data_IF_203500662171
#
_entry.id   IF_203500662171
#
_cell.length_a   1.000
_cell.length_b   1.000
_cell.length_c   1.000
_cell.angle_alpha   90.00
_cell.angle_beta   90.00
_cell.angle_gamma   90.00
#
_symmetry.space_group_name_H-M   'P 1'
#
loop_
_entity.id
_entity.type
_entity.pdbx_description
1 polymer ?
#
# COMPACT_ATOMS: atom_id res chain seq x y z
N UNK A 1 -13.71 18.62 13.00
CA UNK A 1 -13.64 19.35 11.85
C UNK A 1 -14.97 18.81 11.02
N UNK A 2 -15.58 20.11 10.70
CA UNK A 2 -17.18 20.08 10.64
C UNK A 2 -17.81 19.49 8.75
N UNK A 3 -18.32 18.07 8.90
CA UNK A 3 -18.67 17.41 7.25
C UNK A 3 -20.29 17.54 7.67
N UNK A 4 -20.99 17.96 6.78
CA UNK A 4 -21.85 18.13 6.75
C UNK A 4 -22.50 17.37 6.03
N UNK A 5 -23.57 16.64 6.69
CA UNK A 5 -24.69 15.56 6.36
C UNK A 5 -25.41 16.18 4.61
N UNK A 6 -25.06 15.61 3.96
CA UNK A 6 -25.84 15.88 2.22
C UNK A 6 -26.72 14.44 2.01
N UNK A 7 -27.93 15.35 2.97
CA UNK A 7 -29.03 13.98 1.83
C UNK A 7 -29.42 14.61 -0.02
N UNK A 8 -29.69 13.31 -0.56
CA UNK A 8 -29.55 13.93 -1.97
C UNK A 8 -31.08 13.28 -2.23
N UNK A 9 -32.21 14.30 -2.29
CA UNK A 9 -33.26 13.83 -3.02
C UNK A 9 -33.69 13.67 -4.80
N UNK A 10 -33.97 12.81 -4.60
CA UNK A 10 -34.62 12.97 -6.08
C UNK A 10 -36.23 12.73 -6.05
N UNK A 11 -36.68 14.00 -7.16
CA UNK A 11 -38.31 13.66 -7.58
C UNK A 11 -38.29 12.80 -8.62
N UNK A 12 -39.74 12.35 -9.08
CA UNK A 12 -39.83 11.43 -10.04
C UNK A 12 -40.52 13.01 -10.67
N UNK A 13 -39.62 13.49 -11.69
CA UNK A 13 -40.14 14.72 -12.66
C UNK A 13 -41.06 14.13 -13.43
N UNK A 14 -42.52 14.51 -13.69
CA UNK A 14 -43.17 14.00 -15.07
C UNK A 14 -42.69 14.76 -16.28
N UNK A 15 -42.65 13.76 -17.36
CA UNK A 15 -41.78 13.99 -18.90
C UNK A 15 -43.39 14.79 -19.09
N UNK A 16 -43.19 16.12 -19.88
CA UNK A 16 -43.37 15.49 -21.59
C UNK A 16 -42.87 16.94 -22.58
N UNK A 17 -42.62 16.29 -23.41
CA UNK A 17 -42.28 16.98 -24.86
C UNK A 17 -41.69 18.53 -25.61
N UNK A 18 -40.81 18.41 -26.40
CA UNK A 18 -40.34 19.57 -27.49
C UNK A 18 -40.68 20.83 -27.16
N UNK A 19 -39.75 21.61 -27.39
CA UNK A 19 -39.17 22.85 -28.21
C UNK A 19 -38.71 24.10 -27.56
N UNK A 20 -37.52 24.27 -28.33
CA UNK A 20 -37.49 25.96 -28.54
C UNK A 20 -36.01 25.75 -28.31
N UNK A 21 -34.74 27.02 -29.31
CA UNK A 21 -33.79 27.20 -28.90
C UNK A 21 -33.42 28.72 -27.98
N UNK A 22 -32.55 28.68 -27.46
CA UNK A 22 -31.71 29.65 -26.92
C UNK A 22 -30.26 29.51 -26.38
N UNK A 23 -29.46 30.64 -26.33
CA UNK A 23 -28.08 30.49 -26.79
C UNK A 23 -27.31 31.56 -25.82
N UNK A 24 -26.31 31.57 -25.62
CA UNK A 24 -25.16 32.34 -24.78
C UNK A 24 -24.84 32.25 -23.21
N UNK A 25 -24.24 32.32 -22.60
CA UNK A 25 -22.71 33.16 -22.41
C UNK A 25 -21.47 32.59 -21.91
N UNK A 26 -20.86 32.92 -22.38
CA UNK A 26 -19.11 32.76 -21.74
C UNK A 26 -19.30 33.63 -20.33
N UNK A 27 -18.22 32.95 -19.59
CA UNK A 27 -17.13 33.73 -19.06
C UNK A 27 -16.44 32.78 -17.59
N UNK A 28 -15.24 32.20 -17.73
CA UNK A 28 -13.99 33.04 -17.48
C UNK A 28 -13.24 33.03 -16.24
N UNK A 29 -12.24 32.17 -16.22
CA UNK A 29 -11.10 32.57 -14.96
C UNK A 29 -10.57 33.57 -14.68
N UNK A 30 -9.64 34.06 -13.54
CA UNK A 30 -8.25 33.98 -13.60
C UNK A 30 -8.11 32.99 -12.18
N UNK A 31 -6.95 32.20 -11.84
CA UNK A 31 -5.83 32.39 -11.86
C UNK A 31 -4.95 33.57 -10.67
N UNK A 32 -4.28 32.66 -9.73
CA UNK A 32 -3.61 33.26 -8.73
C UNK A 32 -2.19 32.61 -9.00
N UNK A 33 -0.87 33.69 -9.05
CA UNK A 33 0.21 33.10 -9.53
C UNK A 33 1.18 33.12 -7.66
N UNK A 34 2.19 32.36 -8.04
CA UNK A 34 2.70 31.71 -7.12
C UNK A 34 4.39 33.02 -7.28
N UNK A 35 4.82 33.63 -6.01
CA UNK A 35 5.55 34.56 -6.21
C UNK A 35 6.69 33.73 -4.42
N UNK A 36 8.07 33.67 -5.04
CA UNK A 36 8.82 33.87 -3.88
C UNK A 36 10.66 33.22 -4.48
N UNK A 37 11.44 34.52 -4.47
CA UNK A 37 12.59 34.26 -5.13
C UNK A 37 13.36 33.47 -3.89
N UNK A 38 14.92 32.73 -4.07
CA UNK A 38 15.68 33.12 -4.12
C UNK A 38 16.83 32.62 -4.51
N UNK A 39 18.08 33.17 -4.77
CA UNK A 39 19.18 33.23 -5.07
C UNK A 39 20.44 32.56 -4.82
N UNK A 40 21.33 31.86 -5.83
CA UNK A 40 22.70 31.19 -5.53
C UNK A 40 23.40 30.09 -6.13
N UNK A 41 24.14 29.65 -6.54
CA UNK A 41 25.36 29.97 -7.59
C UNK A 41 26.16 29.49 -8.34
N UNK A 42 26.54 29.50 -9.41
CA UNK A 42 27.06 28.35 -10.36
C UNK A 42 28.71 27.88 -9.87
N UNK A 43 29.24 26.89 -10.40
CA UNK A 43 30.04 26.35 -10.31
C UNK A 43 31.37 26.77 -10.47
N UNK A 44 32.87 26.34 -10.31
CA UNK A 44 33.77 26.38 -11.49
C UNK A 44 34.90 25.33 -10.41
N UNK A 45 35.30 24.10 -11.45
CA UNK A 45 36.43 23.25 -10.78
C UNK A 45 37.55 23.49 -11.17
N UNK A 46 38.73 22.93 -10.70
CA UNK A 46 40.26 22.97 -10.87
C UNK A 46 40.89 21.66 -10.36
N UNK A 47 41.10 21.09 -11.20
CA UNK A 47 42.00 19.96 -10.78
C UNK A 47 43.60 19.88 -10.96
N UNK A 48 44.25 18.97 -10.36
CA UNK A 48 45.85 18.41 -10.84
C UNK A 48 46.86 19.31 -10.03
N UNK A 49 48.51 18.40 -9.88
CA UNK A 49 48.27 17.09 -9.46
C UNK A 49 49.82 17.07 -8.56
N UNK A 50 49.92 15.59 -8.28
CA UNK A 50 51.81 15.09 -8.30
C UNK A 50 51.83 15.05 -6.65
N UNK A 51 52.99 14.26 -6.18
CA UNK A 51 53.99 13.43 -7.13
C UNK A 51 54.02 11.97 -5.76
N UNK A 52 54.97 10.91 -5.88
CA UNK A 52 55.37 9.84 -5.03
C UNK A 52 56.25 9.65 -4.39
N UNK A 53 55.79 8.52 -3.53
CA UNK A 53 56.77 7.82 -2.88
C UNK A 53 56.11 6.12 -2.67
N UNK A 54 56.91 5.07 -3.72
CA UNK A 54 57.60 4.14 -3.00
C UNK A 54 58.76 3.96 -1.86
N UNK A 55 58.29 2.47 -0.87
CA UNK A 55 58.21 1.43 -1.43
C UNK A 55 59.23 0.41 -0.18
N UNK A 56 58.74 -1.13 0.13
CA UNK A 56 59.96 -1.95 -0.04
C UNK A 56 59.18 -2.97 1.24
N UNK A 57 58.80 -3.80 0.64
CA UNK A 57 59.48 -5.25 1.73
C UNK A 57 60.48 -5.67 0.95
N UNK A 58 61.29 -6.98 1.15
CA UNK A 58 60.96 -7.78 2.33
C UNK A 58 62.40 -8.79 2.89
N UNK A 59 62.06 -9.34 3.97
CA UNK A 59 62.97 -10.35 4.23
C UNK A 59 62.97 -11.41 5.61
N UNK A 60 63.42 -12.41 5.58
CA UNK A 60 63.06 -13.77 5.85
C UNK A 60 63.36 -14.81 7.38
N UNK A 61 62.63 -15.56 7.55
CA UNK A 61 63.14 -16.29 8.87
C UNK A 61 62.19 -17.65 8.49
N UNK A 62 61.89 -19.08 8.20
CA UNK A 62 62.33 -20.11 8.41
C UNK A 62 62.11 -20.79 9.44
N UNK A 63 61.16 -21.61 9.65
CA UNK A 63 60.74 -22.94 10.50
C UNK A 63 60.34 -23.84 10.04
N UNK A 64 60.55 -24.99 10.60
CA UNK A 64 60.72 -26.01 9.44
C UNK A 64 59.89 -27.17 10.94
N UNK A 65 59.25 -27.87 10.06
CA UNK A 65 58.40 -28.95 9.87
C UNK A 65 57.97 -29.54 11.41
N UNK A 66 57.03 -29.91 11.61
CA UNK A 66 56.85 -31.53 12.56
C UNK A 66 55.27 -32.39 12.06
N UNK A 67 55.27 -33.22 10.83
CA UNK A 67 54.80 -34.13 10.71
C UNK A 67 54.25 -34.97 11.82
N UNK A 68 53.10 -35.17 12.36
CA UNK A 68 52.62 -36.08 12.70
C UNK A 68 51.81 -37.08 12.46
N UNK A 69 51.65 -38.40 12.72
CA UNK A 69 50.70 -39.37 11.39
C UNK A 69 49.44 -39.72 11.76
N UNK A 70 49.44 -40.24 10.31
CA UNK A 70 47.92 -40.80 10.14
C UNK A 70 47.73 -41.42 11.45
N UNK A 71 45.94 -40.99 12.30
CA UNK A 71 45.64 -42.37 12.95
C UNK A 71 44.31 -41.83 13.16
N UNK A 72 43.06 -42.84 12.78
CA UNK A 72 42.32 -43.10 12.93
C UNK A 72 40.31 -42.60 12.78
N UNK A 73 40.01 -42.97 11.94
CA UNK A 73 38.55 -43.13 11.36
C UNK A 73 37.92 -42.41 12.40
N UNK A 74 37.46 -41.72 12.96
CA UNK A 74 36.01 -41.73 13.34
C UNK A 74 34.60 -41.24 12.35
N UNK A 75 33.58 -41.32 12.47
CA UNK A 75 32.50 -41.39 11.64
C UNK A 75 31.83 -39.52 12.32
N UNK A 76 31.86 -38.70 11.55
CA UNK A 76 31.11 -37.71 11.90
C UNK A 76 29.99 -37.91 11.56
N UNK A 77 29.03 -38.00 12.59
CA UNK A 77 27.80 -37.64 12.41
C UNK A 77 27.50 -36.47 11.57
N UNK A 78 26.34 -36.61 10.22
CA UNK A 78 25.49 -35.67 9.56
C UNK A 78 24.90 -34.74 10.43
N UNK A 79 25.88 -33.53 11.30
CA UNK A 79 25.03 -32.58 11.96
C UNK A 79 23.86 -31.85 10.77
N UNK A 80 22.74 -32.15 11.06
CA UNK A 80 21.30 -31.36 10.17
C UNK A 80 21.66 -30.13 10.15
N UNK A 81 22.57 -29.08 9.38
CA UNK A 81 22.15 -27.89 9.25
C UNK A 81 20.84 -27.67 9.09
N UNK A 82 20.24 -27.21 9.89
CA UNK A 82 18.54 -26.92 9.76
C UNK A 82 18.80 -25.13 9.40
N UNK A 83 18.23 -24.91 8.52
CA UNK A 83 18.50 -23.31 8.22
C UNK A 83 17.67 -22.65 9.24
N UNK A 84 18.36 -22.18 10.26
CA UNK A 84 17.62 -21.66 11.10
C UNK A 84 17.13 -20.00 9.93
N UNK A 85 15.67 -20.34 10.07
CA UNK A 85 14.79 -18.98 10.12
C UNK A 85 14.89 -18.15 11.02
N UNK A 86 15.55 -17.51 10.97
CA UNK A 86 15.74 -16.23 12.12
C UNK A 86 14.52 -15.50 12.08
N UNK A 87 13.77 -16.04 12.84
CA UNK A 87 12.12 -14.90 13.10
C UNK A 87 12.87 -13.79 13.49
N UNK A 88 12.30 -12.92 13.54
CA UNK A 88 13.21 -11.53 13.94
C UNK A 88 12.87 -11.68 15.25
N UNK A 89 13.46 -10.81 16.43
CA UNK A 89 13.82 -11.01 17.71
C UNK A 89 12.08 -10.65 17.89
N UNK A 90 10.90 -11.38 18.74
CA UNK A 90 10.12 -11.24 19.23
C UNK A 90 9.97 -10.47 20.37
N UNK A 91 10.15 -9.07 20.00
CA UNK A 91 10.24 -7.45 21.04
C UNK A 91 8.84 -7.50 21.05
N UNK A 92 7.86 -7.06 22.00
CA UNK A 92 6.65 -6.70 21.60
C UNK A 92 6.59 -5.82 20.27
N UNK A 93 5.20 -6.14 19.60
CA UNK A 93 5.67 -5.21 18.02
C UNK A 93 4.41 -4.05 18.65
N UNK A 94 5.18 -3.04 18.67
CA UNK A 94 4.38 -1.97 18.69
C UNK A 94 3.15 -1.63 17.91
N UNK A 95 2.06 -1.65 18.20
CA UNK A 95 0.59 -1.69 17.29
C UNK A 95 1.02 -0.93 16.37
N UNK A 96 0.84 -0.70 15.10
CA UNK A 96 0.53 -0.19 13.96
C UNK A 96 1.61 0.76 13.72
N UNK A 97 2.72 -0.28 13.97
CA UNK A 97 3.84 -0.20 13.09
C UNK A 97 4.76 -1.23 12.70
N UNK A 98 5.40 -0.86 11.72
CA UNK A 98 6.47 -1.53 10.67
C UNK A 98 7.68 -1.57 11.54
N UNK A 99 7.99 -2.91 11.71
CA UNK A 99 9.46 -3.31 11.75
C UNK A 99 9.89 -3.62 10.48
N UNK A 100 11.06 -2.88 9.87
CA UNK A 100 11.08 -3.02 8.52
C UNK A 100 12.49 -3.54 8.26
N UNK A 101 13.07 -4.39 7.82
CA UNK A 101 14.86 -5.33 7.63
C UNK A 101 14.88 -5.29 6.40
N UNK A 102 15.94 -4.81 6.14
CA UNK A 102 16.45 -4.11 4.76
C UNK A 102 17.72 -5.07 4.86
N UNK A 103 17.53 -5.65 3.35
CA UNK A 103 18.89 -6.73 3.34
C UNK A 103 19.42 -6.59 1.91
N UNK A 104 21.11 -6.92 1.84
CA UNK A 104 21.13 -6.60 0.38
C UNK A 104 21.19 -8.04 -0.58
N UNK A 105 20.85 -8.07 -1.66
CA UNK A 105 20.51 -9.13 -2.32
C UNK A 105 19.31 -9.17 -2.38
N UNK A 106 18.18 -9.83 -3.54
CA UNK A 106 16.72 -9.56 -3.65
C UNK A 106 15.98 -11.50 -2.85
N UNK A 107 17.32 -11.87 -1.94
CA UNK A 107 16.36 -13.09 -1.42
C UNK A 107 16.11 -12.99 -0.65
N UNK A 108 15.93 -11.95 0.70
CA UNK A 108 15.35 -11.66 2.07
C UNK A 108 16.28 -12.37 2.50
N UNK A 109 17.63 -12.77 2.23
CA UNK A 109 18.73 -13.40 2.84
C UNK A 109 19.94 -13.02 4.02
N UNK A 110 20.95 -14.10 4.68
CA UNK A 110 21.74 -13.03 4.63
C UNK A 110 21.12 -12.60 6.32
N UNK A 111 22.58 -11.44 7.24
CA UNK A 111 22.33 -10.52 8.39
C UNK A 111 21.64 -9.43 7.40
N UNK A 112 20.84 -9.29 8.47
CA UNK A 112 20.29 -7.63 8.17
C UNK A 112 21.30 -6.89 7.78
N UNK A 113 21.05 -6.00 6.84
CA UNK A 113 22.16 -4.66 6.77
C UNK A 113 21.97 -3.24 7.19
N UNK A 114 20.11 -3.27 7.69
CA UNK A 114 19.74 -2.30 8.75
C UNK A 114 18.24 -2.87 9.06
N UNK A 115 17.80 -2.14 10.19
CA UNK A 115 16.76 -2.33 10.58
C UNK A 115 15.94 -0.95 11.13
N UNK A 116 14.49 -0.65 11.02
CA UNK A 116 13.75 0.88 10.91
C UNK A 116 12.81 0.68 11.90
N UNK A 117 12.06 1.15 12.78
CA UNK A 117 10.67 1.17 12.79
C UNK A 117 9.85 2.48 12.12
N UNK A 118 8.74 1.90 11.82
CA UNK A 118 8.39 2.70 10.25
C UNK A 118 6.90 3.05 10.48
N UNK A 119 6.20 3.96 10.47
CA UNK A 119 4.67 4.63 9.98
C UNK A 119 3.64 3.83 9.27
N UNK A 120 4.66 3.43 8.09
CA UNK A 120 3.76 3.51 6.73
C UNK A 120 5.40 2.69 5.75
N UNK A 121 4.59 2.24 4.90
CA UNK A 121 5.52 1.70 3.46
C UNK A 121 5.06 2.53 2.24
N UNK A 122 5.68 3.90 1.96
CA UNK A 122 5.13 4.48 1.04
C UNK A 122 6.32 5.20 0.47
N UNK A 123 7.69 4.79 0.14
CA UNK A 123 8.73 4.76 -0.64
C UNK A 123 9.11 4.95 -2.34
N UNK A 124 9.57 5.94 -2.54
CA UNK A 124 9.84 6.16 -3.76
C UNK A 124 11.64 6.23 -3.87
N UNK A 125 12.38 6.22 -4.08
CA UNK A 125 13.99 6.22 -4.17
C UNK A 125 14.74 6.81 -5.52
N UNK A 126 14.10 6.03 -6.82
CA UNK A 126 14.08 6.70 -7.99
C UNK A 126 15.66 5.79 -8.41
N UNK A 127 15.61 6.61 -9.25
CA UNK A 127 17.19 5.50 -9.80
C UNK A 127 18.56 5.72 -9.32
N UNK A 128 18.42 6.64 -7.92
CA UNK A 128 19.41 6.56 -7.21
C UNK A 128 19.11 6.91 -5.42
N UNK A 129 18.56 6.31 -5.23
CA UNK A 129 17.89 6.22 -3.84
C UNK A 129 18.16 4.92 -3.30
N UNK A 130 18.09 4.55 -2.19
CA UNK A 130 17.77 3.51 -1.47
C UNK A 130 17.61 3.88 -0.03
N UNK A 131 17.25 2.43 0.71
CA UNK A 131 17.02 2.46 2.12
C UNK A 131 18.71 2.68 2.56
N UNK A 132 18.66 3.16 3.94
CA UNK A 132 20.25 2.92 4.63
C UNK A 132 20.67 1.41 4.90
N UNK A 133 22.00 1.64 4.46
CA UNK A 133 22.85 0.67 4.36
C UNK A 133 22.91 -0.83 3.50
N UNK A 134 21.82 -0.11 2.39
CA UNK A 134 21.94 -1.54 1.48
C UNK A 134 22.55 -0.80 -0.33
N UNK A 135 23.22 -1.18 -1.37
CA UNK A 135 23.67 -0.92 -2.68
C UNK A 135 22.18 -0.26 -2.97
N UNK A 136 22.55 0.57 -4.31
CA UNK A 136 21.25 1.11 -5.36
C UNK A 136 20.56 0.63 -5.69
N UNK A 137 21.54 -1.08 -6.21
CA UNK A 137 20.73 -1.91 -7.05
C UNK A 137 21.19 -3.08 -5.82
N UNK A 138 20.08 -4.28 -6.03
CA UNK A 138 20.02 -5.50 -5.77
C UNK A 138 20.00 -5.33 -4.35
N UNK A 139 18.98 -4.69 -3.42
CA UNK A 139 18.60 -5.15 -2.46
C UNK A 139 17.16 -5.90 -2.27
N UNK A 140 16.88 -5.65 -1.20
CA UNK A 140 15.10 -6.07 -0.82
C UNK A 140 15.10 -5.94 0.29
N UNK A 141 13.69 -6.16 1.09
CA UNK A 141 13.30 -5.58 2.48
C UNK A 141 12.28 -6.16 2.82
N UNK A 142 12.05 -6.70 3.99
CA UNK A 142 10.53 -7.09 4.60
C UNK A 142 10.00 -6.37 5.81
N UNK A 143 8.93 -5.56 5.61
CA UNK A 143 7.94 -5.09 6.51
C UNK A 143 6.90 -6.37 7.28
N UNK A 144 7.33 -6.05 8.74
CA UNK A 144 6.13 -6.62 9.37
C UNK A 144 5.60 -5.86 10.45
N UNK A 145 4.16 -6.49 10.63
CA UNK A 145 3.59 -5.52 11.74
C UNK A 145 2.26 -5.97 11.98
N UNK A 146 2.15 -5.79 13.34
CA UNK A 146 0.65 -5.93 13.86
C UNK A 146 -0.11 -4.72 14.09
N UNK A 147 -1.16 -5.06 13.01
CA UNK A 147 -2.06 -4.01 12.79
C UNK A 147 -3.94 -4.21 13.11
N UNK A 148 -4.34 -2.90 13.55
CA UNK A 148 -5.55 -3.31 15.09
C UNK A 148 -6.80 -2.89 13.19
N UNK A 149 -7.21 -4.16 13.09
CA UNK A 149 -8.11 -4.01 11.93
C UNK A 149 -9.23 -4.59 12.62
N UNK A 150 -10.45 -3.64 11.79
CA UNK A 150 -11.91 -4.13 12.16
C UNK A 150 -12.45 -5.17 11.34
N UNK A 151 -13.30 -5.97 11.92
CA UNK A 151 -14.26 -7.42 10.94
C UNK A 151 -14.77 -6.40 9.31
N UNK A 152 -14.47 -6.93 8.53
CA UNK A 152 -14.87 -6.31 7.23
C UNK A 152 -13.39 -6.45 5.89
N UNK A 153 -14.58 -6.16 5.15
CA UNK A 153 -13.72 -6.36 3.95
C UNK A 153 -12.77 -5.38 3.40
N UNK A 154 -11.82 -5.63 3.57
CA UNK A 154 -10.11 -4.50 2.81
C UNK A 154 -10.05 -4.88 1.27
N UNK A 155 -10.11 -3.55 0.98
CA UNK A 155 -8.66 -4.04 -0.06
C UNK A 155 -7.45 -2.98 0.13
N UNK A 156 -6.54 -3.57 -0.20
CA UNK A 156 -5.12 -3.62 -0.66
C UNK A 156 -4.78 -3.00 -1.75
N UNK A 157 -4.08 -1.98 -2.04
CA UNK A 157 -3.62 -1.34 -3.08
C UNK A 157 -1.61 -1.61 -3.00
N UNK A 158 -0.67 -1.67 -3.92
CA UNK A 158 0.26 -1.54 -4.38
C UNK A 158 1.17 -1.36 -5.22
N UNK A 159 1.92 -0.94 -5.07
CA UNK A 159 3.00 -0.85 -6.03
C UNK A 159 4.10 -1.02 -6.01
N UNK A 160 5.15 -1.69 -6.69
CA UNK A 160 6.18 -1.81 -6.62
C UNK A 160 7.17 -2.23 -7.68
N UNK A 161 8.35 -1.37 -7.91
CA UNK A 161 9.44 -1.65 -8.88
C UNK A 161 10.77 -1.80 -8.06
N UNK A 162 11.37 -3.30 -7.46
CA UNK A 162 10.62 -3.81 -8.68
C UNK A 162 9.39 -5.42 -7.56
N UNK A 163 10.24 -6.41 -7.49
CA UNK A 163 9.06 -7.69 -6.88
C UNK A 163 8.37 -7.12 -5.60
N UNK A 164 7.29 -7.79 -5.20
CA UNK A 164 6.42 -7.33 -4.23
C UNK A 164 5.52 -8.92 -3.81
N UNK A 165 5.28 -8.85 -2.72
CA UNK A 165 4.80 -9.82 -1.62
C UNK A 165 3.97 -9.19 -0.41
N UNK A 166 2.61 -9.81 -0.64
CA UNK A 166 1.95 -9.48 0.66
C UNK A 166 1.35 -10.72 1.52
N UNK A 167 1.07 -10.40 2.60
CA UNK A 167 0.28 -11.43 3.78
C UNK A 167 -0.34 -10.67 4.46
N UNK A 168 -1.30 -11.58 5.01
CA UNK A 168 -2.39 -11.20 5.88
C UNK A 168 -2.24 -12.55 6.87
N UNK A 169 -2.52 -12.44 7.90
CA UNK A 169 -2.32 -13.53 8.68
C UNK A 169 -1.68 -14.37 8.47
N UNK A 170 -0.68 -14.77 8.04
CA UNK A 170 0.22 -15.68 7.29
C UNK A 170 -0.30 -16.01 5.87
N UNK A 171 -1.42 -15.93 5.48
CA UNK A 171 -2.31 -15.75 4.04
C UNK A 171 -1.35 -15.09 2.83
N UNK A 172 -0.88 -15.41 2.73
CA UNK A 172 -0.45 -14.75 0.79
C UNK A 172 -1.84 -14.27 0.27
N UNK A 173 -1.28 -12.57 -0.06
CA UNK A 173 -2.90 -12.23 -0.79
C UNK A 173 -2.14 -11.64 -1.81
N UNK A 174 -0.98 -11.13 -1.91
CA UNK A 174 0.00 -10.90 -3.61
C UNK A 174 1.07 -11.64 -3.44
N UNK A 175 1.60 -12.28 -4.62
CA UNK A 175 3.00 -12.83 -5.10
C UNK A 175 3.08 -12.44 -6.57
N UNK A 176 3.77 -11.22 -6.34
CA UNK A 176 4.67 -11.09 -7.42
C UNK A 176 6.12 -10.66 -7.38
N UNK A 177 6.77 -11.58 -7.26
CA UNK A 177 8.69 -12.54 -7.01
C UNK A 177 9.08 -12.31 -8.23
N UNK A 178 8.70 -11.63 -9.06
CA UNK A 178 9.36 -11.49 -10.23
C UNK A 178 10.19 -9.86 -10.64
N UNK A 179 10.96 -9.74 -11.73
CA UNK A 179 11.26 -8.68 -12.05
C UNK A 179 10.40 -7.45 -12.52
N UNK A 180 10.06 -6.27 -12.42
CA UNK A 180 9.58 -5.11 -13.55
C UNK A 180 8.50 -4.78 -12.37
N UNK A 181 8.27 -3.21 -12.77
CA UNK A 181 7.11 -2.55 -12.30
C UNK A 181 5.95 -2.44 -12.55
N UNK A 182 5.01 -3.05 -11.22
CA UNK A 182 3.55 -3.15 -11.14
C UNK A 182 2.82 -2.54 -10.24
N UNK A 183 1.27 -2.69 -10.24
CA UNK A 183 0.35 -2.27 -9.43
C UNK A 183 -0.50 -3.56 -9.07
N UNK A 184 -0.51 -3.78 -8.28
CA UNK A 184 -1.65 -5.24 -7.42
C UNK A 184 -2.43 -4.85 -6.47
N UNK A 185 -3.74 -5.38 -6.77
CA UNK A 185 -4.96 -4.53 -5.72
C UNK A 185 -5.38 -6.06 -5.59
N UNK A 186 -5.77 -6.54 -3.89
CA UNK A 186 -6.33 -7.48 -3.51
C UNK A 186 -7.27 -7.24 -2.72
N UNK A 187 -8.76 -7.29 -2.54
CA UNK A 187 -9.84 -7.86 -1.46
C UNK A 187 -9.97 -8.54 -0.80
N UNK A 188 -9.87 -8.58 0.62
CA UNK A 188 -10.15 -9.74 1.39
C UNK A 188 -10.74 -8.95 2.67
N UNK A 189 -11.74 -10.70 3.43
CA UNK A 189 -12.64 -10.31 4.23
C UNK A 189 -12.13 -10.57 5.34
N UNK A 190 -11.68 -9.80 6.19
CA UNK A 190 -11.01 -10.07 7.85
C UNK A 190 -12.30 -10.34 8.64
N UNK A 191 -12.57 -11.75 9.02
CA UNK A 191 -13.27 -12.13 9.79
C UNK A 191 -13.89 -11.81 10.67
N UNK A 192 -12.52 -11.05 11.70
CA UNK A 192 -12.88 -10.60 13.25
C UNK A 192 -11.96 -9.65 13.61
N UNK A 193 -12.53 -8.71 14.38
CA UNK A 193 -11.98 -7.73 14.90
C UNK A 193 -10.61 -8.14 15.63
N UNK A 194 -9.76 -6.82 15.49
CA UNK A 194 -8.69 -7.01 16.37
C UNK A 194 -7.42 -7.42 15.85
N UNK A 195 -6.19 -7.66 15.95
CA UNK A 195 -4.84 -7.06 15.58
C UNK A 195 -4.36 -8.74 14.85
N UNK A 196 -4.11 -8.05 13.47
CA UNK A 196 -3.43 -8.93 12.59
C UNK A 196 -2.79 -8.51 12.17
N UNK A 197 -1.65 -9.60 11.95
CA UNK A 197 -0.31 -9.42 11.37
C UNK A 197 0.14 -9.28 9.79
N UNK A 198 0.19 -8.15 8.98
CA UNK A 198 0.83 -7.79 7.95
C UNK A 198 2.10 -8.12 7.73
N UNK A 199 3.10 -8.88 6.62
CA UNK A 199 3.50 -8.83 6.27
C UNK A 199 3.89 -8.04 4.83
N UNK A 200 4.93 -7.52 4.72
CA UNK A 200 5.50 -6.80 3.13
C UNK A 200 6.78 -7.53 2.68
N UNK A 201 6.96 -7.96 1.65
CA UNK A 201 8.08 -8.07 1.39
C UNK A 201 8.40 -7.47 -0.06
N UNK A 202 9.59 -7.02 -0.83
CA UNK A 202 10.27 -6.34 -1.86
C UNK A 202 11.15 -6.82 -2.22
N UNK A 203 11.86 -6.92 -3.15
CA UNK A 203 13.14 -6.26 -3.94
C UNK A 203 13.55 -5.47 -4.81
N UNK A 204 14.50 -5.23 -4.91
CA UNK A 204 14.66 -4.29 -6.36
C UNK A 204 16.73 -5.03 -6.54
N UNK A 205 16.07 -5.09 -8.09
CA UNK A 205 17.26 -5.87 -9.11
C UNK A 205 18.02 -4.12 -9.39
N UNK A 206 17.54 -3.84 -10.55
CA UNK A 206 17.87 -2.27 -11.07
C UNK A 206 17.43 -1.23 -11.40
N UNK A 207 17.67 -0.48 -11.23
CA UNK A 207 17.25 0.88 -11.85
C UNK A 207 16.38 1.37 -11.32
N UNK A 208 15.03 1.91 -11.20
CA UNK A 208 14.13 3.07 -10.23
C UNK A 208 13.41 1.88 -9.23
N UNK A 209 14.02 2.25 -7.92
CA UNK A 209 13.37 1.76 -6.49
C UNK A 209 11.83 2.46 -6.66
N UNK A 210 10.79 1.67 -6.09
CA UNK A 210 9.50 2.13 -5.17
C UNK A 210 8.44 1.30 -4.99
N UNK A 211 8.53 1.16 -3.66
CA UNK A 211 7.02 0.54 -3.23
C UNK A 211 6.28 1.09 -2.29
N UNK A 212 4.92 1.09 -2.62
CA UNK A 212 3.58 1.96 -1.82
C UNK A 212 2.87 0.65 -1.87
N UNK A 213 2.38 0.76 0.06
CA UNK A 213 1.35 -0.20 0.37
C UNK A 213 0.63 0.94 1.00
N UNK A 214 -0.68 0.60 0.75
CA UNK A 214 -2.31 1.52 1.08
C UNK A 214 -3.15 0.41 1.07
N UNK A 215 -4.24 0.92 2.10
CA UNK A 215 -5.25 -0.70 2.04
C UNK A 215 -6.38 0.76 3.07
N UNK A 216 -7.68 0.19 2.56
CA UNK A 216 -8.98 0.48 3.24
C UNK A 216 -10.00 -0.27 3.10
N UNK A 217 -11.01 -0.27 4.30
CA UNK A 217 -11.95 -1.14 4.36
C UNK A 217 -13.25 -0.57 3.58
N UNK A 218 -13.32 -1.64 2.69
CA UNK A 218 -14.41 -1.33 0.96
C UNK A 218 -15.57 -1.35 1.68
N UNK A 219 -16.02 -2.27 3.05
CA UNK A 219 -17.48 -2.27 2.91
C UNK A 219 -18.09 -1.12 4.25
N UNK A 220 -16.87 -0.04 4.52
CA UNK A 220 -17.31 0.85 5.38
C UNK A 220 -18.54 2.02 4.58
N UNK A 221 -18.87 1.51 3.11
CA UNK A 221 -19.57 2.33 2.43
C UNK A 221 -20.72 1.08 2.44
N UNK A 222 -21.33 1.28 3.52
CA UNK A 222 -22.91 0.48 3.66
C UNK A 222 -23.86 1.01 2.27
N UNK A 223 -24.19 0.26 1.29
CA UNK A 223 -25.58 0.15 0.82
C UNK A 223 -26.17 1.09 1.30
N UNK A 224 -26.87 1.90 0.43
CA UNK A 224 -27.75 2.93 0.99
C UNK A 224 -28.68 2.75 1.43
N UNK A 225 -29.17 3.15 2.58
CA UNK A 225 -30.17 3.17 3.83
C UNK A 225 -31.72 3.93 3.07
N UNK A 226 -31.91 3.01 1.80
CA UNK A 226 -32.73 3.39 1.10
C UNK A 226 -34.35 3.04 2.12
N UNK A 227 -34.86 4.42 1.87
CA UNK A 227 -36.51 4.51 2.57
C UNK A 227 -37.21 4.95 1.22
N UNK A 228 -38.47 4.10 0.72
CA UNK A 228 -39.09 4.20 -0.17
C UNK A 228 -40.51 4.44 0.18
N UNK A 229 -40.94 5.72 -0.13
CA UNK A 229 -42.20 6.10 -0.20
C UNK A 229 -43.30 6.33 -1.13
N UNK A 230 -44.72 6.03 -0.55
CA UNK A 230 -45.57 5.52 -1.50
C UNK A 230 -46.10 7.14 -2.29
N UNK A 231 -45.81 8.04 -1.90
CA UNK A 231 -46.08 9.50 -1.98
C UNK A 231 -44.60 10.24 -2.38
N UNK A 232 -45.37 10.93 -3.32
CA UNK A 232 -43.85 11.94 -4.79
C UNK A 232 -43.45 12.73 -3.83
N UNK A 233 -43.25 12.55 -2.28
CA UNK A 233 -42.38 13.61 -1.78
C UNK A 233 -41.77 12.78 -0.53
N UNK A 234 -40.90 12.94 0.39
CA UNK A 234 -40.59 12.16 1.33
C UNK A 234 -40.92 12.66 2.64
N UNK A 235 -41.82 12.32 2.78
CA UNK A 235 -42.90 12.73 4.21
C UNK A 235 -43.55 11.19 4.63
N UNK A 236 -44.62 11.56 5.77
CA UNK A 236 -45.20 10.04 5.68
C UNK A 236 -45.70 9.82 5.27
N UNK A 237 -45.70 8.28 5.13
CA UNK A 237 -46.32 6.89 3.73
C UNK A 237 -44.91 6.31 3.51
N UNK A 238 -43.63 6.24 4.32
CA UNK A 238 -42.91 5.25 4.79
C UNK A 238 -43.57 3.83 4.04
N UNK A 239 -43.08 2.95 2.89
CA UNK A 239 -43.93 1.44 2.34
C UNK A 239 -42.45 0.86 3.12
N UNK A 240 -41.75 0.89 2.81
CA UNK A 240 -40.60 -0.11 3.37
C UNK A 240 -39.05 0.51 3.26
N UNK A 241 -38.11 -0.09 3.95
CA UNK A 241 -36.26 0.41 4.24
C UNK A 241 -35.54 -0.64 3.71
N UNK A 242 -34.96 -0.66 2.78
CA UNK A 242 -34.20 -2.04 2.00
C UNK A 242 -32.47 -1.24 2.23
N UNK A 243 -31.45 -1.92 2.00
CA UNK A 243 -30.04 -1.75 1.85
C UNK A 243 -29.56 -1.82 0.14
N UNK A 244 -29.90 -0.64 -0.57
CA UNK A 244 -29.33 -0.65 -1.68
C UNK A 244 -27.83 -0.11 -2.44
N UNK A 245 -27.33 -1.26 -3.29
CA UNK A 245 -25.49 -1.47 -3.49
C UNK A 245 -25.04 0.09 -4.15
N UNK A 246 -25.93 0.53 -4.90
CA UNK A 246 -25.70 1.47 -6.40
C UNK A 246 -27.08 2.71 -5.61
N UNK A 247 -26.71 3.95 -6.41
CA UNK A 247 -28.06 5.09 -6.44
C UNK A 247 -27.60 4.71 -7.99
N UNK A 248 -28.34 4.15 -8.72
CA UNK A 248 -28.09 3.89 -9.81
C UNK A 248 -29.53 3.15 -10.49
N UNK A 249 -30.83 3.42 -10.54
CA UNK A 249 -31.76 3.01 -10.98
C UNK A 249 -32.55 3.45 -11.97
N UNK A 250 -32.97 2.50 -12.98
CA UNK A 250 -33.88 2.99 -14.37
C UNK A 250 -34.80 1.72 -14.36
N UNK A 251 -36.20 2.55 -13.20
CA UNK A 251 -37.58 1.47 -13.43
C UNK A 251 -38.50 1.59 -14.81
N UNK A 252 -38.14 2.37 -15.80
CA UNK A 252 -38.76 2.99 -16.88
C UNK A 252 -40.56 2.94 -16.38
N UNK A 253 -40.97 2.49 -16.78
CA UNK A 253 -42.69 2.32 -16.48
C UNK A 253 -43.11 1.98 -15.27
N UNK A 254 -42.55 1.06 -14.55
CA UNK A 254 -42.54 0.07 -13.28
C UNK A 254 -42.09 1.04 -12.28
N UNK A 255 -42.14 0.63 -11.25
CA UNK A 255 -41.69 1.20 -9.69
C UNK A 255 -41.11 -0.42 -9.24
N UNK A 256 -39.90 0.16 -8.47
CA UNK A 256 -39.24 -0.61 -7.46
C UNK A 256 -40.61 -1.25 -6.36
N UNK A 257 -40.94 -3.01 -6.63
CA UNK A 257 -41.37 -4.07 -5.35
C UNK A 257 -42.99 -3.25 -5.62
N UNK A 258 -43.42 -3.03 -4.69
CA UNK A 258 -45.20 -3.11 -4.49
C UNK A 258 -45.30 -1.11 -4.67
N UNK A 259 -44.28 -0.55 -4.93
CA UNK A 259 -44.64 0.93 -4.97
C UNK A 259 -45.64 1.12 -6.17
N UNK A 260 -46.37 2.11 -6.09
CA UNK A 260 -47.43 3.11 -7.30
C UNK A 260 -46.08 3.12 -8.23
N UNK A 261 -46.39 3.06 -9.88
CA UNK A 261 -46.24 2.86 -11.06
C UNK A 261 -45.57 4.86 -11.25
N UNK A 262 -45.77 5.46 -10.56
CA UNK A 262 -45.41 6.54 -10.83
C UNK A 262 -46.14 7.61 -9.34
N UNK A 263 -45.39 8.55 -9.05
CA UNK A 263 -45.67 9.21 -7.75
C UNK A 263 -45.05 8.75 -6.61
N UNK A 264 -43.70 8.23 -6.21
CA UNK A 264 -43.18 7.78 -5.33
C UNK A 264 -42.33 8.72 -5.09
N UNK A 265 -41.58 8.23 -3.72
CA UNK A 265 -40.19 9.03 -3.83
C UNK A 265 -39.87 7.67 -2.77
N UNK A 266 -37.86 7.95 -3.23
CA UNK A 266 -37.08 7.30 -2.32
C UNK A 266 -36.35 8.26 -1.94
N UNK A 267 -35.37 8.01 -0.32
CA UNK A 267 -34.64 8.51 0.21
C UNK A 267 -33.59 7.66 0.89
N UNK A 268 -32.55 7.83 0.22
CA UNK A 268 -31.03 7.36 0.44
C UNK A 268 -30.34 7.97 1.57
N UNK A 269 -29.94 7.69 2.53
CA UNK A 269 -28.90 8.04 3.45
C UNK A 269 -27.66 7.39 3.81
N UNK A 270 -26.67 7.78 3.21
CA UNK A 270 -24.85 6.76 4.33
C UNK A 270 -25.23 7.31 4.68
N UNK A 271 -25.27 6.48 5.91
CA UNK A 271 -24.62 5.79 7.28
C UNK A 271 -23.24 5.34 7.55
N UNK A 272 -21.94 6.98 7.22
CA UNK A 272 -21.06 6.40 7.28
C UNK A 272 -21.14 5.69 9.12
N UNK A 273 -20.87 4.53 9.14
CA UNK A 273 -20.54 4.10 10.48
C UNK A 273 -19.14 4.00 10.76
N UNK A 274 -19.23 5.30 11.74
CA UNK A 274 -17.81 5.15 12.30
C UNK A 274 -18.35 4.74 13.55
N UNK A 275 -17.76 3.75 13.57
CA UNK A 275 -17.49 2.90 15.67
C UNK A 275 -16.24 3.54 15.62
#
# INVERSE_FOLDING_TARGET
MTVTNRTISADASPGPAARGRQALRRLAAPAGTLLCLLLAGVALAVAVPGRPGQAAAPGPEKGTLASAELSARQPVSPTLFLPMVIQPPAGPATPNLWFATYYVGEDLSGEPASTAEETRVDYDWGDDGHPPGVPYDHFSARWVGDWELESGQYTFFLYADDGVRLWLDEQLLVDAWVPGMGSHDVTVDVGTAGFHRLRLEYFEVTGGAAVHLRWRRTDLYPRWEAEYYRLPWVEEGLLYETLDDTIQFDWGLNAPASLPTDGFSVSWKARRLFE
#
